data_IF_508478373524
#
_entry.id   IF_508478373524
#
_cell.length_a   1.000
_cell.length_b   1.000
_cell.length_c   1.000
_cell.angle_alpha   90.00
_cell.angle_beta   90.00
_cell.angle_gamma   90.00
#
_symmetry.space_group_name_H-M   'P 1'
#
loop_
_entity.id
_entity.type
_entity.pdbx_description
1 polymer ?
#
# COMPACT_ATOMS: atom_id res chain seq x y z
N UNK A 1 12.78 -8.05 -9.08
CA UNK A 1 13.00 -7.58 -7.74
C UNK A 1 12.44 -8.31 -7.14
N UNK A 2 13.65 -8.59 -5.94
CA UNK A 2 13.65 -9.40 -4.66
C UNK A 2 12.93 -8.69 -3.31
N UNK A 3 12.67 -10.14 -2.19
CA UNK A 3 11.65 -9.50 -1.20
C UNK A 3 12.79 -8.74 -0.75
N UNK A 4 13.79 -8.27 0.07
CA UNK A 4 15.07 -7.24 0.43
C UNK A 4 14.76 -5.80 -0.56
N UNK A 5 14.66 -6.17 -1.81
CA UNK A 5 14.59 -4.60 -2.52
C UNK A 5 13.47 -4.09 -2.15
N UNK A 6 12.14 -4.63 -2.30
CA UNK A 6 11.03 -4.30 -2.16
C UNK A 6 11.14 -3.80 -1.02
N UNK A 7 10.97 -3.88 0.03
CA UNK A 7 11.40 -3.55 1.33
C UNK A 7 12.44 -2.02 1.54
N UNK A 8 12.88 -2.42 1.34
CA UNK A 8 14.47 -1.32 1.24
C UNK A 8 13.86 -0.38 0.70
N UNK A 9 13.27 -0.10 -0.50
CA UNK A 9 12.36 0.86 -1.01
C UNK A 9 11.85 1.54 0.18
N UNK A 10 10.81 1.07 0.64
CA UNK A 10 10.07 1.71 1.81
C UNK A 10 10.74 2.45 2.68
N UNK A 11 11.91 1.65 3.36
CA UNK A 11 12.27 2.05 4.56
C UNK A 11 13.92 3.41 3.77
N UNK A 12 13.80 3.53 2.70
CA UNK A 12 15.02 4.54 1.70
C UNK A 12 13.86 5.66 1.65
N UNK A 13 12.28 5.31 1.48
CA UNK A 13 11.59 6.65 1.41
C UNK A 13 11.64 7.13 2.68
N UNK A 14 11.39 6.51 3.78
CA UNK A 14 11.21 6.94 4.85
C UNK A 14 12.05 7.61 5.65
N UNK A 15 13.14 6.98 4.91
CA UNK A 15 14.46 8.00 5.47
C UNK A 15 14.62 9.55 4.69
N UNK A 16 14.06 9.86 4.14
CA UNK A 16 14.24 11.20 3.34
C UNK A 16 13.69 12.63 4.30
N UNK A 17 14.27 13.60 4.53
CA UNK A 17 13.38 15.12 4.81
C UNK A 17 12.43 14.84 4.44
N UNK A 18 11.70 14.63 3.26
CA UNK A 18 10.28 15.49 2.86
C UNK A 18 9.75 14.33 3.80
N UNK A 19 9.41 12.89 4.15
CA UNK A 19 9.07 11.90 4.52
C UNK A 19 9.31 11.96 6.27
N UNK A 20 10.38 12.39 6.41
CA UNK A 20 10.55 11.88 7.85
C UNK A 20 10.11 13.07 8.93
N UNK A 21 10.27 14.27 8.08
CA UNK A 21 10.01 15.98 9.03
C UNK A 21 8.34 16.01 8.61
N UNK A 22 8.00 15.66 7.21
CA UNK A 22 7.07 16.39 6.77
C UNK A 22 5.64 15.40 7.27
N UNK A 23 5.88 14.35 7.15
CA UNK A 23 4.87 13.74 7.26
C UNK A 23 4.95 12.24 7.99
N UNK A 24 4.66 12.54 9.43
CA UNK A 24 5.14 11.82 10.44
C UNK A 24 4.34 10.35 10.72
N UNK A 25 2.69 10.70 10.58
CA UNK A 25 1.68 9.67 10.66
C UNK A 25 1.94 8.72 9.22
N UNK A 26 2.39 9.13 8.37
CA UNK A 26 2.13 8.52 6.67
C UNK A 26 3.92 7.62 7.14
N UNK A 27 4.70 7.95 7.88
CA UNK A 27 6.13 7.28 7.86
C UNK A 27 5.70 6.47 8.60
N UNK A 28 4.60 6.27 10.27
CA UNK A 28 4.61 5.66 11.34
C UNK A 28 3.65 4.26 10.37
N UNK A 29 3.02 5.16 9.49
CA UNK A 29 1.97 3.74 9.04
C UNK A 29 2.71 2.84 7.86
N UNK A 30 3.37 3.33 7.05
CA UNK A 30 4.29 2.61 6.05
C UNK A 30 5.55 1.81 7.05
N UNK A 31 6.18 2.31 8.11
CA UNK A 31 6.98 1.20 8.73
C UNK A 31 5.96 0.18 9.52
N UNK A 32 4.95 0.56 9.72
CA UNK A 32 4.15 -0.68 10.48
C UNK A 32 3.68 -1.79 9.43
N UNK A 33 2.96 -0.64 7.95
CA UNK A 33 2.78 -1.89 7.11
C UNK A 33 3.70 -2.89 6.45
N UNK A 34 4.75 -2.30 6.41
CA UNK A 34 5.95 -2.77 5.73
C UNK A 34 6.31 -4.19 7.08
N UNK A 35 6.30 -4.01 8.41
CA UNK A 35 6.20 -4.84 9.22
C UNK A 35 5.48 -5.81 9.48
N UNK A 36 4.23 -5.74 9.16
CA UNK A 36 2.85 -6.75 9.49
C UNK A 36 2.91 -6.98 8.28
N UNK A 37 3.29 -6.95 7.08
CA UNK A 37 3.35 -7.90 5.40
C UNK A 37 4.78 -8.53 5.18
N UNK A 38 6.00 -8.27 6.58
CA UNK A 38 6.82 -9.28 6.87
C UNK A 38 6.50 -10.51 7.54
N UNK A 39 6.07 -10.10 8.54
CA UNK A 39 5.57 -11.02 9.61
C UNK A 39 4.19 -11.58 9.15
N UNK A 40 3.26 -11.58 7.72
CA UNK A 40 2.35 -12.39 7.34
C UNK A 40 3.41 -12.83 5.87
N UNK A 41 4.40 -12.31 5.32
CA UNK A 41 5.14 -13.92 4.64
C UNK A 41 5.74 -14.52 5.37
N UNK A 42 6.51 -14.56 6.30
CA UNK A 42 6.95 -15.34 7.15
C UNK A 42 6.13 -16.57 7.74
N UNK A 43 4.70 -16.30 7.83
CA UNK A 43 3.47 -17.46 8.02
C UNK A 43 3.35 -18.20 6.90
N UNK A 44 3.40 -17.89 5.88
CA UNK A 44 2.82 -18.41 4.77
C UNK A 44 2.87 -20.03 4.93
N UNK A 45 2.32 -20.48 4.67
CA UNK A 45 2.14 -22.38 4.52
C UNK A 45 0.73 -23.00 3.63
N UNK A 46 0.72 -23.75 3.00
CA UNK A 46 -0.32 -24.57 2.27
C UNK A 46 -1.35 -23.91 2.99
N UNK A 47 -2.20 -24.39 3.72
CA UNK A 47 -3.35 -23.92 4.50
C UNK A 47 -4.24 -22.51 4.35
N UNK A 48 -2.70 -21.27 4.57
CA UNK A 48 -3.26 -19.88 4.94
C UNK A 48 -2.72 -18.89 3.33
N UNK A 49 -2.27 -19.93 2.83
CA UNK A 49 -1.75 -19.20 1.62
C UNK A 49 -2.58 -18.40 0.87
N UNK A 50 -3.67 -18.60 0.64
CA UNK A 50 -4.66 -17.80 -0.84
C UNK A 50 -5.18 -16.33 0.40
N UNK A 51 -5.43 -16.60 1.85
CA UNK A 51 -6.00 -15.48 3.03
C UNK A 51 -4.76 -14.34 2.83
N UNK A 52 -3.64 -15.07 3.10
CA UNK A 52 -2.62 -14.50 3.78
C UNK A 52 -1.68 -13.23 2.29
N UNK A 53 -1.95 -14.24 1.46
CA UNK A 53 -1.69 -13.47 0.01
C UNK A 53 -2.50 -12.11 -0.18
N UNK A 54 -3.84 -12.51 -0.10
CA UNK A 54 -5.04 -11.15 -0.15
C UNK A 54 -4.94 -10.35 1.08
N UNK A 55 -4.44 -10.53 1.96
CA UNK A 55 -3.98 -9.00 2.88
C UNK A 55 -2.76 -8.61 2.43
N UNK A 56 -1.54 -9.42 2.05
CA UNK A 56 -0.39 -8.92 1.74
C UNK A 56 -0.43 -8.03 0.44
N UNK A 57 -1.76 -8.18 -0.56
CA UNK A 57 -2.02 -7.46 -1.60
C UNK A 57 -2.34 -6.16 -0.87
N UNK A 58 -3.60 -6.61 -0.33
CA UNK A 58 -4.22 -5.17 0.76
C UNK A 58 -3.03 -4.20 1.04
N UNK A 59 -2.23 -4.86 1.82
CA UNK A 59 -1.20 -3.76 2.22
C UNK A 59 -0.27 -3.62 1.09
N UNK A 60 0.23 -3.77 0.43
CA UNK A 60 0.83 -3.31 -0.96
C UNK A 60 0.31 -2.69 -1.59
N UNK A 61 -1.20 -2.82 -1.83
CA UNK A 61 -1.90 -1.70 -2.18
C UNK A 61 -2.04 -0.73 -1.47
N UNK A 62 -2.42 -0.42 0.01
CA UNK A 62 -2.16 0.94 0.73
C UNK A 62 -1.08 1.18 0.58
N UNK A 63 0.20 0.63 0.66
CA UNK A 63 1.51 1.26 0.28
C UNK A 63 1.49 2.23 -1.26
N UNK A 64 1.35 1.40 -1.76
CA UNK A 64 1.39 2.36 -3.44
C UNK A 64 0.30 3.31 -3.02
N UNK A 65 -1.05 3.66 -2.67
CA UNK A 65 -2.07 4.75 -2.63
C UNK A 65 -1.48 5.69 -2.12
N UNK A 66 -0.79 5.35 -0.59
CA UNK A 66 -0.15 6.93 0.21
C UNK A 66 0.76 7.23 -0.26
N UNK A 67 1.73 6.38 -1.28
CA UNK A 67 2.73 7.19 -2.43
C UNK A 67 2.06 7.50 -3.56
N UNK A 68 1.19 7.52 -4.01
CA UNK A 68 0.73 7.90 -5.19
C UNK A 68 -0.12 9.09 -4.56
N UNK A 69 -0.56 9.53 -3.60
CA UNK A 69 -1.16 10.59 -2.75
C UNK A 69 -0.25 11.48 -2.24
N UNK A 70 0.61 11.37 -1.94
CA UNK A 70 1.71 11.81 -1.31
C UNK A 70 2.40 13.42 -2.44
N UNK A 71 2.23 14.45 -2.17
CA UNK A 71 2.53 15.46 -3.19
C UNK A 71 3.82 15.42 -3.32
N UNK A 72 4.35 15.44 -4.56
CA UNK A 72 5.42 15.06 -5.56
C UNK A 72 6.26 16.71 -5.60
N UNK A 73 5.11 17.99 -5.25
CA UNK A 73 5.92 18.91 -5.63
C UNK A 73 4.83 19.79 -4.60
N UNK A 74 5.84 20.87 -3.90
CA UNK A 74 4.92 22.01 -2.83
C UNK A 74 4.00 22.39 -3.53
N UNK A 75 3.71 22.47 -4.55
CA UNK A 75 1.99 23.28 -5.04
C UNK A 75 1.22 22.25 -5.82
N UNK A 76 1.40 20.82 -6.00
CA UNK A 76 1.04 19.25 -6.64
C UNK A 76 -0.61 20.09 -6.22
N UNK A 77 -1.77 19.46 -7.87
CA UNK A 77 -2.60 19.14 -6.72
C UNK A 77 -3.14 18.25 -5.77
N UNK A 78 -1.78 17.66 -5.33
CA UNK A 78 -2.27 16.58 -3.90
C UNK A 78 -2.05 17.51 -3.21
N UNK A 79 -1.19 18.70 -2.55
CA UNK A 79 -1.02 19.47 -1.72
C UNK A 79 -1.60 20.06 -0.39
N UNK A 80 -2.91 19.41 -1.12
CA UNK A 80 -3.95 19.88 -0.23
C UNK A 80 -4.91 18.77 0.80
N UNK A 81 -4.45 17.91 0.50
CA UNK A 81 -4.38 16.49 1.35
C UNK A 81 -3.85 16.21 2.90
N UNK A 82 -4.18 16.61 4.06
CA UNK A 82 -3.58 16.41 4.91
C UNK A 82 -2.45 14.61 5.28
N UNK A 83 -2.17 14.04 5.73
CA UNK A 83 -1.97 12.53 6.33
C UNK A 83 -2.61 11.98 7.14
N UNK A 84 -3.72 12.26 7.49
CA UNK A 84 -5.13 11.65 7.65
C UNK A 84 -5.87 11.48 6.72
N UNK A 85 -6.12 11.91 6.05
CA UNK A 85 -7.04 12.04 4.63
C UNK A 85 -6.29 10.82 3.29
N UNK A 86 -4.96 11.19 3.31
CA UNK A 86 -4.33 10.48 2.87
C UNK A 86 -3.95 9.12 3.22
N UNK A 87 -4.00 8.33 4.92
CA UNK A 87 -4.61 7.44 5.32
C UNK A 87 -5.98 7.00 5.27
N UNK A 88 -7.06 8.03 5.38
CA UNK A 88 -8.26 7.67 4.97
C UNK A 88 -8.61 6.71 4.03
N UNK A 89 -8.01 7.43 2.40
CA UNK A 89 -8.45 6.95 1.45
C UNK A 89 -7.48 6.03 1.16
N UNK A 90 -6.33 5.38 1.79
CA UNK A 90 -5.79 4.33 1.50
C UNK A 90 -6.51 2.83 2.09
N UNK A 91 -7.34 3.46 3.28
CA UNK A 91 -8.03 2.09 3.85
C UNK A 91 -9.53 1.71 3.19
N UNK A 92 -9.89 3.08 2.04
CA UNK A 92 -11.10 2.30 2.17
C UNK A 92 -10.67 2.26 0.12
N UNK A 93 -9.69 2.59 -0.38
CA UNK A 93 -9.49 2.42 -1.63
C UNK A 93 -8.55 0.93 -2.14
N UNK A 94 -8.06 0.57 -0.84
CA UNK A 94 -6.88 -0.68 -1.08
C UNK A 94 -7.59 -1.90 -1.98
N UNK A 95 -8.99 -2.17 -1.50
CA UNK A 95 -10.04 -3.17 -2.35
C UNK A 95 -10.07 -2.96 -3.66
N UNK A 96 -9.92 -1.64 -3.93
CA UNK A 96 -10.36 -1.16 -5.62
C UNK A 96 -8.77 -1.32 -6.43
N UNK A 97 -8.03 -1.16 -5.78
CA UNK A 97 -6.57 -0.68 -6.19
C UNK A 97 -6.38 -1.54 -7.38
N UNK A 98 -6.17 -3.25 -7.35
CA UNK A 98 -5.28 -3.72 -8.09
C UNK A 98 -6.60 -4.31 -9.48
N UNK A 99 -7.71 -3.84 -9.07
CA UNK A 99 -9.05 -4.14 -10.37
C UNK A 99 -8.67 -2.92 -11.37
N UNK A 100 -8.46 -2.06 -10.84
CA UNK A 100 -8.66 -0.54 -11.30
C UNK A 100 -7.21 -0.32 -12.27
N UNK A 101 -5.88 -0.83 -11.90
CA UNK A 101 -4.98 -0.65 -12.35
C UNK A 101 -4.66 -1.89 -13.28
N UNK A 102 -5.65 -2.82 -13.53
CA UNK A 102 -5.60 -4.03 -14.54
C UNK A 102 -6.82 -3.14 -15.51
N UNK A 103 -7.47 -2.61 -15.28
CA UNK A 103 -8.35 -1.59 -16.11
C UNK A 103 -10.05 -1.67 -16.07
N UNK A 104 -10.33 -2.57 -15.05
CA UNK A 104 -11.74 -3.17 -14.40
C UNK A 104 -12.35 -1.53 -14.05
N UNK A 105 -13.82 -1.30 -13.97
CA UNK A 105 -14.40 -0.58 -13.17
C UNK A 105 -14.84 -0.85 -12.00
N UNK A 106 -15.25 -0.27 -10.68
CA UNK A 106 -15.70 -1.12 -9.31
C UNK A 106 -17.02 -1.80 -9.62
N UNK A 107 -17.88 -1.43 -10.80
CA UNK A 107 -18.79 -2.30 -11.18
C UNK A 107 -18.52 -3.81 -11.82
N UNK A 108 -17.75 -3.86 -12.29
CA UNK A 108 -16.97 -4.70 -13.19
C UNK A 108 -16.66 -6.16 -12.49
N UNK A 109 -17.06 -7.36 -12.96
CA UNK A 109 -16.69 -8.57 -12.18
C UNK A 109 -15.18 -9.07 -12.98
N UNK A 110 -14.38 -9.41 -11.88
CA UNK A 110 -13.38 -9.86 -11.94
C UNK A 110 -12.84 -11.32 -12.18
N UNK A 111 -12.09 -11.54 -13.10
CA UNK A 111 -11.88 -13.10 -13.07
C UNK A 111 -11.35 -13.73 -11.71
N UNK A 112 -11.17 -15.17 -11.45
CA UNK A 112 -10.92 -15.68 -10.54
C UNK A 112 -8.97 -15.52 -11.15
N UNK A 113 -8.95 -15.02 -9.86
CA UNK A 113 -7.13 -14.65 -10.03
C UNK A 113 -6.54 -14.01 -8.43
N UNK A 114 -5.48 -14.85 -8.37
CA UNK A 114 -5.28 -14.38 -7.33
C UNK A 114 -5.04 -12.74 -6.78
N UNK A 115 -4.66 -11.78 -8.39
CA UNK A 115 -4.84 -10.41 -8.06
C UNK A 115 -6.17 -9.39 -7.88
N UNK A 116 -6.56 -10.63 -7.50
CA UNK A 116 -8.40 -9.93 -7.28
C UNK A 116 -8.86 -10.11 -6.08
N UNK A 117 -8.39 -10.91 -5.35
CA UNK A 117 -9.00 -11.42 -3.71
C UNK A 117 -7.53 -10.76 -3.00
N UNK A 118 -8.19 -9.36 -2.39
CA UNK A 118 -8.26 -8.95 -1.62
C UNK A 118 -8.56 -8.48 0.26
N UNK A 119 -8.09 -9.01 1.11
CA UNK A 119 -9.30 -8.69 2.41
C UNK A 119 -8.48 -7.46 3.30
#
# INVERSE_FOLDING_TARGET
>A
MNHQNYFSYFQQECQKDYLALGFPLIKAEVEELCLVMQEKIAEINSDNFFETHAEILGIDARLQIIFSLLPKEENGILSYLSEAEILELSRKDYPYYMRELCGFRSIESTPHSLHFYCQ
#
